data_IF_823032317332
#
_entry.id   IF_823032317332
#
_cell.length_a   1.000
_cell.length_b   1.000
_cell.length_c   1.000
_cell.angle_alpha   90.00
_cell.angle_beta   90.00
_cell.angle_gamma   90.00
#
_symmetry.space_group_name_H-M   'P 1'
#
loop_
_entity.id
_entity.type
_entity.pdbx_description
1 polymer ?
#
# COMPACT_ATOMS: atom_id res chain seq x y z
N UNK A 1 -23.88 9.67 13.11
CA UNK A 1 -22.32 9.20 12.52
C UNK A 1 -21.59 8.12 11.91
N UNK A 2 -23.12 6.59 11.65
CA UNK A 2 -22.46 6.05 10.37
C UNK A 2 -22.07 6.73 8.76
N UNK A 3 -22.83 7.65 8.52
CA UNK A 3 -23.00 8.02 7.26
C UNK A 3 -21.51 8.92 6.82
N UNK A 4 -21.05 9.97 7.96
CA UNK A 4 -19.47 10.28 7.33
C UNK A 4 -18.31 8.64 7.31
N UNK A 5 -17.97 7.98 8.36
CA UNK A 5 -17.87 6.38 8.02
C UNK A 5 -17.80 5.43 6.73
N UNK A 6 -19.12 5.65 6.70
CA UNK A 6 -19.88 4.98 5.55
C UNK A 6 -19.23 5.63 4.23
N UNK A 7 -19.05 6.96 3.88
CA UNK A 7 -18.50 8.02 2.97
C UNK A 7 -17.09 7.34 2.77
N UNK A 8 -16.25 7.57 4.06
CA UNK A 8 -14.82 7.35 4.10
C UNK A 8 -14.36 6.01 3.58
N UNK A 9 -14.85 4.89 4.32
CA UNK A 9 -15.35 3.57 4.13
C UNK A 9 -15.05 3.59 2.34
N UNK A 10 -16.07 3.80 1.91
CA UNK A 10 -16.79 3.88 0.40
C UNK A 10 -15.63 4.67 -0.47
N UNK A 11 -15.22 5.78 -0.31
CA UNK A 11 -14.26 6.33 -0.76
C UNK A 11 -12.65 5.65 -0.81
N UNK A 12 -12.56 5.28 0.61
CA UNK A 12 -10.95 4.04 0.74
C UNK A 12 -11.24 3.41 -0.14
N UNK A 13 -12.35 2.46 -0.29
CA UNK A 13 -12.80 1.27 -1.03
C UNK A 13 -12.42 1.63 -2.57
N UNK A 14 -12.81 3.10 -2.97
CA UNK A 14 -12.61 3.25 -4.60
C UNK A 14 -10.94 3.31 -4.68
N UNK A 15 -10.44 4.27 -4.15
CA UNK A 15 -8.72 3.89 -4.00
C UNK A 15 -8.13 3.29 -3.87
N UNK A 16 -8.40 2.14 -3.18
CA UNK A 16 -8.04 0.64 -2.97
C UNK A 16 -8.08 0.11 -3.99
N UNK A 17 -8.95 0.37 -5.04
CA UNK A 17 -9.26 -0.42 -5.84
C UNK A 17 -8.22 0.21 -7.30
N UNK A 18 -7.83 1.34 -7.14
CA UNK A 18 -7.10 1.95 -8.08
C UNK A 18 -5.83 1.33 -8.33
N UNK A 19 -5.26 1.36 -6.83
CA UNK A 19 -3.92 1.04 -6.24
C UNK A 19 -3.51 -0.43 -7.38
N UNK A 20 -4.73 -1.42 -7.21
CA UNK A 20 -4.54 -2.62 -7.85
C UNK A 20 -4.14 -2.34 -9.90
N UNK A 21 -5.43 -1.45 -10.17
CA UNK A 21 -5.06 -1.17 -11.42
C UNK A 21 -3.79 -0.68 -11.66
N UNK A 22 -3.08 0.45 -10.68
CA UNK A 22 -1.62 0.89 -10.55
C UNK A 22 -0.51 -0.07 -11.02
N UNK A 23 -0.88 -1.22 -10.24
CA UNK A 23 0.40 -2.31 -9.90
C UNK A 23 -0.03 -2.92 -11.09
N UNK A 24 -1.11 -3.08 -11.87
CA UNK A 24 -0.62 -4.04 -13.21
C UNK A 24 -0.43 -3.00 -14.39
N UNK A 25 -0.90 -1.77 -14.01
CA UNK A 25 -0.41 -1.02 -15.52
C UNK A 25 1.33 -0.49 -15.35
N UNK A 26 1.18 -0.65 -14.20
CA UNK A 26 3.11 0.04 -13.91
C UNK A 26 3.54 -1.49 -14.32
N UNK A 27 3.62 -2.67 -14.53
CA UNK A 27 3.95 -3.96 -14.51
C UNK A 27 3.88 -4.16 -16.32
N UNK A 28 2.86 -3.76 -17.00
CA UNK A 28 2.55 -3.81 -18.00
C UNK A 28 3.18 -3.16 -19.14
N UNK A 29 3.25 -1.63 -18.72
CA UNK A 29 3.44 -0.53 -19.35
C UNK A 29 5.20 0.01 -19.00
N UNK A 30 5.83 -1.16 -18.10
CA UNK A 30 7.06 -0.88 -17.59
C UNK A 30 7.02 0.43 -16.92
N UNK A 31 6.26 0.75 -16.07
CA UNK A 31 6.23 2.21 -15.54
C UNK A 31 6.32 3.66 -16.04
N UNK A 32 5.62 3.78 -17.05
CA UNK A 32 5.52 4.64 -18.14
C UNK A 32 3.60 5.30 -17.84
N UNK A 33 3.02 4.50 -17.04
CA UNK A 33 1.51 4.65 -17.23
C UNK A 33 1.51 6.04 -16.83
N UNK A 34 1.03 6.81 -17.59
CA UNK A 34 0.80 8.82 -16.88
C UNK A 34 -0.41 9.00 -16.24
N UNK A 35 -1.64 7.65 -15.81
CA UNK A 35 -2.49 7.95 -15.47
C UNK A 35 -2.26 7.31 -13.67
N UNK A 36 -0.99 6.57 -13.24
CA UNK A 36 -0.69 5.91 -12.24
C UNK A 36 0.81 6.41 -11.68
N UNK A 37 1.18 7.01 -10.46
CA UNK A 37 1.95 7.25 -9.93
C UNK A 37 3.00 5.89 -9.76
N UNK A 38 3.96 5.73 -9.47
CA UNK A 38 5.05 4.49 -9.23
C UNK A 38 4.59 3.95 -7.95
N UNK A 39 3.87 3.34 -7.90
CA UNK A 39 2.90 2.09 -6.88
C UNK A 39 4.13 1.44 -6.20
N UNK A 40 4.67 0.82 -6.94
CA UNK A 40 5.66 -0.07 -6.75
C UNK A 40 6.84 0.20 -6.34
N UNK A 41 7.23 1.13 -6.91
CA UNK A 41 8.37 1.94 -5.86
C UNK A 41 7.98 2.35 -4.25
N UNK A 42 6.85 2.83 -4.77
CA UNK A 42 6.57 3.33 -3.23
C UNK A 42 6.65 1.70 -1.83
N UNK A 43 5.87 1.01 -2.87
CA UNK A 43 6.05 -0.04 -1.65
C UNK A 43 7.38 -0.84 -1.48
N UNK A 44 8.17 -0.79 -2.41
CA UNK A 44 9.56 -0.87 -2.61
C UNK A 44 10.72 -0.12 -0.98
N UNK A 45 10.13 0.93 -1.38
CA UNK A 45 10.73 2.25 -0.69
C UNK A 45 10.70 1.61 0.65
N UNK A 46 9.29 1.70 1.41
CA UNK A 46 9.08 0.67 2.79
C UNK A 46 9.56 -0.41 2.77
N UNK A 47 9.55 -1.58 2.05
CA UNK A 47 10.28 -2.54 1.85
C UNK A 47 11.90 -2.36 2.84
N UNK A 48 12.38 -1.12 1.88
CA UNK A 48 13.74 -1.04 2.01
C UNK A 48 13.80 -0.72 3.42
N UNK A 49 13.26 0.16 3.82
CA UNK A 49 13.45 1.14 5.01
C UNK A 49 12.83 0.21 6.19
N UNK A 50 12.22 -0.80 5.91
CA UNK A 50 12.07 -1.56 6.76
C UNK A 50 13.20 -2.35 7.23
N UNK A 51 13.33 -2.98 5.79
CA UNK A 51 15.12 -3.88 6.19
C UNK A 51 16.36 -2.95 6.51
N UNK A 52 16.14 -1.96 6.06
CA UNK A 52 17.39 -1.32 6.22
C UNK A 52 17.52 -1.09 7.99
N UNK A 53 16.08 -0.75 9.10
CA UNK A 53 16.15 -0.99 10.20
C UNK A 53 17.00 -2.59 10.77
N UNK A 54 17.49 -3.61 10.33
CA UNK A 54 17.72 -4.66 10.28
C UNK A 54 16.49 -5.87 11.35
N UNK A 55 16.96 -6.22 12.55
CA UNK A 55 16.20 -7.15 13.55
C UNK A 55 14.94 -5.94 14.22
N UNK A 56 15.19 -4.68 14.58
CA UNK A 56 14.35 -3.43 14.54
C UNK A 56 13.18 -3.17 13.65
N UNK A 57 13.88 -3.51 12.37
CA UNK A 57 12.49 -3.60 11.24
C UNK A 57 11.86 -4.54 11.52
N UNK A 58 12.19 -6.01 11.60
CA UNK A 58 11.86 -7.24 11.77
C UNK A 58 10.82 -6.73 12.34
N UNK A 59 10.99 -6.50 13.85
CA UNK A 59 10.51 -6.78 14.85
C UNK A 59 8.59 -5.32 15.02
N UNK A 60 9.47 -4.50 14.34
CA UNK A 60 8.16 -3.19 14.05
C UNK A 60 7.42 -3.93 12.64
N UNK A 61 7.69 -4.56 12.03
CA UNK A 61 6.93 -5.18 10.64
C UNK A 61 5.98 -6.39 11.93
N UNK A 62 6.50 -7.18 12.22
CA UNK A 62 6.02 -8.05 13.00
C UNK A 62 4.74 -7.30 14.17
N UNK A 63 4.77 -6.23 14.73
CA UNK A 63 4.08 -5.86 15.73
C UNK A 63 2.80 -4.54 14.60
N UNK A 64 3.17 -4.67 13.19
CA UNK A 64 2.35 -3.88 12.10
C UNK A 64 1.62 -5.15 12.05
N UNK A 65 1.74 -6.58 11.76
CA UNK A 65 1.28 -7.82 11.37
C UNK A 65 0.06 -7.83 12.46
N UNK A 66 0.41 -8.01 13.74
CA UNK A 66 -0.26 -8.28 14.74
C UNK A 66 -1.51 -7.71 15.11
N UNK A 67 -1.13 -5.86 14.51
CA UNK A 67 -2.37 -4.85 14.95
C UNK A 67 -3.55 -5.15 13.79
N UNK A 68 -2.78 -5.05 12.98
CA UNK A 68 -3.54 -5.05 11.39
C UNK A 68 -4.08 -6.53 11.22
N UNK A 69 -4.04 -7.68 12.06
CA UNK A 69 -4.64 -8.91 11.98
C UNK A 69 -4.52 -9.08 10.80
N UNK A 70 -3.68 -8.95 9.96
CA UNK A 70 -2.99 -9.58 8.51
C UNK A 70 -2.66 -11.08 8.92
N UNK A 71 -3.88 -12.19 8.61
CA UNK A 71 -3.09 -13.76 8.61
C UNK A 71 -2.14 -14.20 7.68
#
# INVERSE_FOLDING_TARGET
>A
MKTVRDFVDGLTGVLVSVIGLGIVAGIVFGGNAWFVGDVIGTIMGYVDMLGAGGLGGLIVLLIIMGVLKIK
#
